data_IF_170810058884
#
_entry.id   IF_170810058884
#
_cell.length_a   1.000
_cell.length_b   1.000
_cell.length_c   1.000
_cell.angle_alpha   90.00
_cell.angle_beta   90.00
_cell.angle_gamma   90.00
#
_symmetry.space_group_name_H-M   'P 1'
#
loop_
_entity.id
_entity.type
_entity.pdbx_description
1 polymer ?
#
# COMPACT_ATOMS: atom_id res chain seq x y z
N UNK A 1 -20.05 -21.60 -2.85
CA UNK A 1 -20.76 -20.28 -3.54
C UNK A 1 -21.39 -20.34 -4.71
N UNK A 2 -21.81 -19.72 -5.52
CA UNK A 2 -22.29 -20.13 -7.03
C UNK A 2 -21.69 -20.07 -8.29
N UNK A 3 -21.96 -20.61 -9.38
CA UNK A 3 -20.85 -20.51 -10.35
C UNK A 3 -21.01 -19.57 -11.10
N UNK A 4 -21.79 -18.93 -10.51
CA UNK A 4 -22.40 -17.43 -11.24
C UNK A 4 -21.48 -16.33 -10.68
N UNK A 5 -21.36 -16.89 -9.31
CA UNK A 5 -20.65 -15.86 -8.27
C UNK A 5 -19.17 -15.77 -8.25
N UNK A 6 -18.80 -17.40 -8.80
CA UNK A 6 -17.23 -17.56 -8.97
C UNK A 6 -16.62 -17.09 -10.53
N UNK A 7 -17.71 -17.30 -11.34
CA UNK A 7 -17.26 -16.42 -13.02
C UNK A 7 -17.46 -14.45 -12.78
N UNK A 8 -18.33 -14.54 -12.03
CA UNK A 8 -18.25 -12.76 -11.52
C UNK A 8 -16.83 -12.34 -10.82
N UNK A 9 -16.31 -12.90 -10.04
CA UNK A 9 -14.91 -13.01 -9.47
C UNK A 9 -14.10 -13.08 -10.08
N UNK A 10 -13.96 -14.29 -10.79
CA UNK A 10 -12.71 -14.40 -11.88
C UNK A 10 -12.59 -13.21 -13.11
N UNK A 11 -13.84 -12.75 -13.48
CA UNK A 11 -13.80 -11.82 -14.40
C UNK A 11 -13.02 -10.04 -14.10
N UNK A 12 -13.55 -10.12 -12.66
CA UNK A 12 -13.57 -8.75 -11.50
C UNK A 12 -11.46 -9.13 -11.83
N UNK A 13 -11.14 -10.33 -11.24
CA UNK A 13 -9.63 -10.45 -10.50
C UNK A 13 -8.93 -9.96 -12.57
N UNK A 14 -9.30 -10.59 -13.24
CA UNK A 14 -8.76 -10.91 -14.84
C UNK A 14 -8.94 -8.93 -15.59
N UNK A 15 -10.00 -8.18 -14.74
CA UNK A 15 -10.04 -6.69 -14.98
C UNK A 15 -9.20 -5.91 -13.91
N UNK A 16 -8.61 -6.13 -12.73
CA UNK A 16 -7.97 -5.77 -12.43
C UNK A 16 -6.01 -6.01 -12.37
N UNK A 17 -5.76 -7.45 -12.96
CA UNK A 17 -4.98 -7.92 -13.36
C UNK A 17 -4.07 -7.40 -14.50
N UNK A 18 -5.41 -6.83 -15.90
CA UNK A 18 -4.77 -6.47 -17.16
C UNK A 18 -4.57 -4.76 -16.80
N UNK A 19 -5.40 -4.09 -15.72
CA UNK A 19 -5.26 -2.83 -15.46
C UNK A 19 -3.81 -1.99 -14.83
N UNK A 20 -3.48 -3.14 -13.69
CA UNK A 20 -2.77 -3.13 -12.64
C UNK A 20 -1.16 -3.48 -13.69
N UNK A 21 -1.41 -4.00 -15.20
CA UNK A 21 0.02 -4.38 -15.42
C UNK A 21 -0.42 -2.52 -16.58
N UNK A 22 -1.13 -2.51 -17.01
CA UNK A 22 -1.64 -1.12 -18.35
C UNK A 22 -1.15 0.07 -17.60
N UNK A 23 -2.24 0.06 -16.33
CA UNK A 23 -1.36 1.56 -15.52
C UNK A 23 0.37 1.50 -14.81
N UNK A 24 0.52 0.49 -14.53
CA UNK A 24 1.93 0.39 -14.54
C UNK A 24 3.21 0.56 -15.73
N UNK A 25 2.51 0.11 -16.44
CA UNK A 25 3.02 0.80 -17.89
C UNK A 25 3.30 2.26 -18.43
N UNK A 26 1.83 2.38 -18.77
CA UNK A 26 1.56 3.63 -19.49
C UNK A 26 0.78 4.50 -18.15
N UNK A 27 0.67 4.35 -17.20
CA UNK A 27 -0.12 5.21 -16.54
C UNK A 27 -1.70 5.33 -16.44
N UNK A 28 -2.11 6.02 -15.72
CA UNK A 28 -3.20 6.46 -15.83
C UNK A 28 -4.62 7.19 -16.85
N UNK A 29 -3.56 8.10 -17.13
CA UNK A 29 -3.99 8.80 -18.17
C UNK A 29 -4.18 8.16 -19.79
N UNK A 30 -2.78 7.40 -20.23
CA UNK A 30 -2.80 7.28 -21.36
C UNK A 30 -3.32 5.65 -21.19
N UNK A 31 -3.56 5.24 -20.41
CA UNK A 31 -4.86 3.51 -20.04
C UNK A 31 -6.40 3.98 -20.59
N UNK A 32 -6.61 3.41 -21.11
CA UNK A 32 -8.30 3.26 -21.83
C UNK A 32 -9.04 2.25 -21.30
N UNK A 33 -10.26 2.27 -20.97
CA UNK A 33 -10.71 0.65 -20.77
C UNK A 33 -10.99 -0.21 -21.79
N UNK A 34 -10.97 0.44 -23.07
CA UNK A 34 -10.99 -0.82 -24.12
C UNK A 34 -9.61 -1.74 -23.88
N UNK A 35 -8.56 -0.83 -23.83
CA UNK A 35 -7.31 -1.36 -23.53
C UNK A 35 -7.10 -2.64 -22.80
N UNK A 36 -7.74 -2.00 -21.33
CA UNK A 36 -8.42 -3.25 -20.19
C UNK A 36 -8.81 -4.17 -20.53
N UNK A 37 -10.03 -4.28 -21.28
CA UNK A 37 -10.91 -4.99 -21.49
C UNK A 37 -10.39 -6.24 -22.83
N UNK A 38 -9.86 -5.74 -23.75
CA UNK A 38 -8.96 -6.59 -24.82
C UNK A 38 -7.99 -7.04 -23.97
N UNK A 39 -6.86 -6.55 -23.25
CA UNK A 39 -6.26 -7.60 -22.28
C UNK A 39 -6.68 -8.30 -21.49
N UNK A 40 -7.75 -7.74 -20.86
CA UNK A 40 -8.50 -8.97 -19.87
C UNK A 40 -9.30 -10.20 -20.42
N UNK A 41 -9.54 -10.50 -21.56
CA UNK A 41 -10.23 -11.26 -22.99
C UNK A 41 -12.10 -10.99 -22.35
N UNK A 42 -12.30 -9.84 -22.07
CA UNK A 42 -13.90 -9.57 -21.51
C UNK A 42 -14.30 -8.65 -22.69
N UNK A 43 -15.67 -8.82 -22.49
CA UNK A 43 -16.61 -7.56 -23.08
C UNK A 43 -16.26 -6.35 -22.12
N UNK A 44 -16.63 -5.15 -23.06
CA UNK A 44 -17.35 -4.17 -22.09
C UNK A 44 -18.15 -4.02 -21.45
N UNK A 45 -18.90 -5.14 -21.56
CA UNK A 45 -20.60 -4.74 -20.44
C UNK A 45 -20.27 -5.92 -19.56
N UNK A 46 -19.22 -6.43 -19.73
CA UNK A 46 -18.66 -7.41 -18.14
C UNK A 46 -17.87 -5.85 -17.38
N UNK A 47 -17.09 -5.52 -18.12
CA UNK A 47 -16.00 -4.18 -17.41
C UNK A 47 -17.15 -3.35 -16.35
N UNK A 48 -18.18 -2.64 -17.45
CA UNK A 48 -19.35 -1.88 -16.42
C UNK A 48 -20.19 -2.44 -15.84
N UNK A 49 -19.87 -3.92 -15.67
CA UNK A 49 -21.03 -5.06 -14.43
C UNK A 49 -20.18 -4.40 -13.25
N UNK A 50 -18.89 -4.38 -13.35
CA UNK A 50 -18.19 -4.59 -12.15
C UNK A 50 -17.61 -3.32 -11.67
N UNK A 51 -17.20 -2.20 -12.43
CA UNK A 51 -16.98 -0.99 -12.62
C UNK A 51 -17.56 0.29 -13.07
N UNK A 52 -18.00 1.22 -12.58
CA UNK A 52 -18.82 2.25 -12.91
C UNK A 52 -18.07 2.84 -14.17
N UNK A 53 -16.72 3.17 -14.02
CA UNK A 53 -15.64 3.81 -14.55
C UNK A 53 -14.16 3.26 -14.35
N UNK A 54 -13.54 4.00 -15.16
CA UNK A 54 -11.74 3.63 -15.08
C UNK A 54 -11.54 4.16 -13.56
N UNK A 55 -11.46 4.73 -13.19
CA UNK A 55 -11.04 5.08 -11.81
C UNK A 55 -11.65 4.14 -10.89
N UNK A 56 -12.78 3.15 -10.53
CA UNK A 56 -13.11 2.34 -10.18
C UNK A 56 -12.01 1.47 -10.25
N UNK A 57 -11.79 1.18 -11.64
CA UNK A 57 -10.64 0.05 -11.93
C UNK A 57 -9.47 0.29 -11.41
N UNK A 58 -9.20 2.02 -11.50
CA UNK A 58 -7.41 1.97 -10.90
C UNK A 58 -8.08 2.13 -9.48
N UNK A 59 -9.00 2.00 -8.62
CA UNK A 59 -8.97 1.98 -7.40
C UNK A 59 -8.86 0.78 -6.56
N UNK A 60 -9.34 -0.24 -7.45
CA UNK A 60 -9.39 -1.75 -7.68
C UNK A 60 -7.90 -2.05 -7.89
N UNK A 61 -6.95 -1.55 -8.79
CA UNK A 61 -5.78 -2.10 -8.57
C UNK A 61 -5.03 -1.33 -7.59
N UNK A 62 -4.94 -0.20 -7.67
CA UNK A 62 -4.47 0.35 -5.86
C UNK A 62 -4.37 -0.93 -4.67
N UNK A 63 -6.22 -0.57 -4.41
CA UNK A 63 -6.29 -1.85 -3.36
C UNK A 63 -5.42 -3.24 -3.53
N UNK A 64 -5.35 -3.51 -4.32
CA UNK A 64 -4.89 -4.92 -4.81
C UNK A 64 -2.92 -4.42 -4.41
N UNK A 65 -2.45 -3.32 -4.72
CA UNK A 65 -1.00 -3.16 -4.22
C UNK A 65 -1.05 -3.33 -2.20
N UNK A 66 -2.15 -2.33 -2.05
CA UNK A 66 -2.19 -2.06 -0.55
C UNK A 66 -2.09 -3.58 -0.02
N UNK A 67 -3.27 -4.49 -0.27
CA UNK A 67 -3.38 -5.59 0.39
C UNK A 67 -1.95 -6.28 0.45
N UNK A 68 -1.48 -6.37 -0.82
CA UNK A 68 0.10 -7.54 -1.13
C UNK A 68 0.92 -6.86 -0.23
N UNK A 69 1.43 -5.43 -0.11
CA UNK A 69 2.05 -4.48 0.78
C UNK A 69 1.52 -4.97 2.25
N UNK A 70 0.49 -5.23 2.51
CA UNK A 70 -0.03 -5.26 3.62
C UNK A 70 0.11 -6.79 4.39
N UNK A 71 0.27 -7.81 3.28
CA UNK A 71 0.29 -9.28 3.67
C UNK A 71 1.87 -9.05 3.86
N UNK A 72 2.68 -8.74 2.66
CA UNK A 72 3.87 -8.93 3.02
C UNK A 72 4.72 -8.14 4.14
N UNK A 73 4.65 -7.08 5.01
CA UNK A 73 4.69 -6.72 5.88
C UNK A 73 4.50 -7.52 7.14
N UNK A 74 3.13 -8.06 6.94
CA UNK A 74 2.57 -9.26 8.31
C UNK A 74 3.11 -10.54 8.10
N UNK A 75 4.02 -10.77 6.98
CA UNK A 75 4.77 -12.29 6.71
C UNK A 75 6.08 -11.66 7.43
N UNK A 76 6.61 -10.71 6.91
CA UNK A 76 8.11 -10.02 7.50
C UNK A 76 8.16 -9.84 9.03
N UNK A 77 6.98 -9.51 9.86
CA UNK A 77 6.63 -9.22 11.28
C UNK A 77 6.69 -10.59 11.95
N UNK A 78 6.43 -11.89 10.76
CA UNK A 78 5.56 -13.04 11.72
C UNK A 78 7.17 -14.00 12.33
N UNK A 79 6.42 -14.11 13.31
CA UNK A 79 7.81 -14.72 14.64
C UNK A 79 8.26 -13.83 15.24
N UNK A 80 8.34 -12.39 15.00
CA UNK A 80 9.23 -11.05 16.13
C UNK A 80 8.20 -10.84 16.74
N UNK A 81 8.42 -9.65 17.59
CA UNK A 81 7.57 -9.32 18.89
C UNK A 81 8.19 -7.16 19.02
N UNK A 82 7.76 -7.24 19.40
CA UNK A 82 7.99 -5.08 19.50
C UNK A 82 8.25 -4.64 18.55
N UNK A 83 9.26 -4.26 18.87
CA UNK A 83 10.06 -3.18 18.11
C UNK A 83 11.10 -4.05 16.68
N UNK A 84 11.34 -5.44 16.68
CA UNK A 84 12.06 -5.90 16.09
C UNK A 84 10.80 -6.19 14.89
N UNK A 85 9.78 -6.36 14.99
CA UNK A 85 8.38 -6.72 14.20
C UNK A 85 7.78 -5.96 13.70
N UNK A 86 7.71 -4.36 14.57
CA UNK A 86 7.71 -2.96 13.59
C UNK A 86 8.83 -2.98 12.52
N UNK A 87 10.22 -2.64 12.74
CA UNK A 87 11.56 -2.56 11.93
C UNK A 87 10.84 -3.39 10.59
N UNK A 88 10.67 -5.09 10.68
CA UNK A 88 10.65 -5.84 9.58
C UNK A 88 9.29 -5.55 8.97
N UNK A 89 8.44 -4.98 9.78
CA UNK A 89 7.12 -4.54 8.52
C UNK A 89 7.85 -3.47 7.69
N UNK A 90 7.94 -2.37 8.27
CA UNK A 90 8.67 -1.02 8.07
C UNK A 90 9.72 -1.31 6.30
N UNK A 91 10.71 -2.12 6.95
CA UNK A 91 11.60 -3.05 5.92
C UNK A 91 10.63 -3.40 4.57
N UNK A 92 9.59 -4.07 4.66
CA UNK A 92 8.87 -5.00 3.67
C UNK A 92 8.15 -4.01 2.83
N UNK A 93 7.74 -2.90 3.71
CA UNK A 93 7.02 -1.51 2.79
C UNK A 93 8.05 -1.02 2.15
N UNK A 94 9.00 -0.62 2.27
CA UNK A 94 9.93 0.12 1.63
C UNK A 94 10.86 -0.78 0.78
N UNK A 95 11.27 -2.03 0.59
CA UNK A 95 11.28 -3.56 0.07
C UNK A 95 10.09 -2.85 -1.64
N UNK A 96 8.71 -2.83 -1.28
CA UNK A 96 7.83 -2.75 -1.78
C UNK A 96 7.65 -1.14 -2.70
N UNK A 97 8.45 -0.32 -2.22
CA UNK A 97 8.55 0.76 -2.74
C UNK A 97 9.39 1.26 -3.78
N UNK A 98 10.50 0.10 -3.81
CA UNK A 98 11.14 -0.09 -5.52
C UNK A 98 10.52 -0.77 -6.47
N UNK A 99 8.92 -1.19 -6.28
CA UNK A 99 8.62 -1.54 -7.59
C UNK A 99 7.95 -0.67 -8.32
N UNK A 100 7.76 -1.43 -9.59
CA UNK A 100 7.27 -0.15 -10.40
C UNK A 100 5.96 0.41 -10.76
N UNK A 101 4.74 -0.70 -10.16
CA UNK A 101 3.44 -0.45 -9.61
C UNK A 101 3.32 0.14 -8.60
N UNK A 102 4.25 0.00 -7.05
CA UNK A 102 3.78 0.69 -5.81
C UNK A 102 4.33 2.32 -5.83
N UNK A 103 5.68 2.31 -6.72
CA UNK A 103 6.28 4.20 -7.63
C UNK A 103 4.98 4.88 -8.12
N UNK A 104 4.43 4.19 -9.12
CA UNK A 104 3.64 4.75 -9.89
C UNK A 104 2.15 5.15 -9.41
N UNK A 105 1.51 3.59 -9.38
CA UNK A 105 -0.16 3.73 -8.51
C UNK A 105 -0.24 3.81 -7.31
N UNK A 106 0.56 3.90 -6.68
CA UNK A 106 0.42 3.71 -5.40
C UNK A 106 0.98 5.20 -4.86
N UNK A 107 2.11 5.81 -5.41
CA UNK A 107 2.89 7.20 -4.71
C UNK A 107 2.90 7.84 -5.76
N UNK A 108 3.09 8.17 -6.71
CA UNK A 108 2.39 9.29 -7.38
C UNK A 108 1.08 9.35 -8.15
N UNK A 109 0.80 8.12 -8.93
CA UNK A 109 -1.15 8.51 -9.47
C UNK A 109 -1.84 8.35 -8.76
N UNK A 110 -2.04 7.43 -7.42
CA UNK A 110 -2.83 7.43 -6.30
C UNK A 110 -3.46 8.73 -5.63
N UNK A 111 -2.60 9.76 -5.42
CA UNK A 111 -3.19 10.96 -4.77
C UNK A 111 -3.41 11.69 -5.45
N UNK A 112 -3.51 11.87 -6.44
CA UNK A 112 -3.57 12.79 -8.43
C UNK A 112 -5.41 11.99 -8.40
N UNK A 113 -5.83 10.74 -8.60
CA UNK A 113 -6.59 9.90 -9.38
C UNK A 113 -7.63 9.66 -8.12
N UNK A 114 -7.14 9.22 -6.50
CA UNK A 114 -8.19 8.72 -6.20
C UNK A 114 -8.29 10.27 -5.46
N UNK A 115 -7.84 11.09 -4.70
CA UNK A 115 -7.85 12.14 -4.09
C UNK A 115 -7.22 12.02 -2.61
N UNK A 116 -6.52 13.15 -2.29
CA UNK A 116 -5.73 13.19 -0.77
C UNK A 116 -6.75 13.07 0.77
N UNK A 117 -8.22 12.81 0.28
CA UNK A 117 -8.49 12.33 1.36
C UNK A 117 -9.22 11.10 1.72
N UNK A 118 -8.23 10.10 0.73
CA UNK A 118 -8.52 8.86 1.21
C UNK A 118 -6.86 8.77 1.61
N UNK A 119 -5.87 9.17 1.10
CA UNK A 119 -4.53 9.14 1.96
C UNK A 119 -4.71 9.87 3.19
N UNK A 120 -5.64 10.46 3.59
CA UNK A 120 -6.00 10.20 5.33
C UNK A 120 -6.39 10.16 6.22
N UNK A 121 -7.22 9.07 5.48
CA UNK A 121 -8.22 8.01 6.43
C UNK A 121 -7.71 6.94 7.00
N UNK A 122 -7.96 7.11 8.50
CA UNK A 122 -7.98 5.89 9.60
C UNK A 122 -8.85 4.63 9.49
N UNK A 123 -9.90 4.62 8.47
CA UNK A 123 -10.71 3.14 8.69
C UNK A 123 -10.92 2.58 7.10
N UNK A 124 -10.00 2.25 6.66
CA UNK A 124 -9.16 1.83 5.38
C UNK A 124 -8.49 0.60 6.07
N UNK A 125 -9.50 -0.84 5.46
CA UNK A 125 -8.81 -2.02 6.34
C UNK A 125 -7.54 -2.20 5.95
N UNK A 126 -6.97 -2.37 4.72
CA UNK A 126 -5.72 -2.81 4.08
C UNK A 126 -4.82 -2.24 4.27
N UNK A 127 -4.59 -0.87 4.68
CA UNK A 127 -3.98 -0.01 4.82
C UNK A 127 -2.24 -0.20 5.53
N UNK A 128 -1.35 0.21 5.21
CA UNK A 128 -0.20 -0.25 6.72
C UNK A 128 -0.14 0.45 7.58
N UNK A 129 -1.29 1.47 7.96
CA UNK A 129 -1.40 2.38 8.70
C UNK A 129 -2.15 1.31 10.13
N UNK A 130 -2.67 0.17 9.83
CA UNK A 130 -3.33 -0.81 10.88
C UNK A 130 -1.78 -1.12 11.25
N UNK A 131 -0.97 -1.89 10.84
CA UNK A 131 -0.01 -2.47 11.27
C UNK A 131 0.92 -1.55 12.30
N UNK A 132 1.32 -0.54 12.02
CA UNK A 132 1.31 0.25 12.48
C UNK A 132 0.64 1.08 13.88
N UNK A 133 -0.68 0.96 13.80
CA UNK A 133 -1.63 1.24 14.89
C UNK A 133 -1.54 0.40 15.77
N UNK A 134 -1.05 -1.16 15.48
CA UNK A 134 -1.24 -1.85 16.02
C UNK A 134 -0.01 -2.03 17.21
N UNK A 135 1.22 -2.12 16.71
CA UNK A 135 2.68 -1.98 16.58
C UNK A 135 2.75 -0.62 17.76
N UNK A 136 2.06 0.40 17.55
CA UNK A 136 2.37 1.88 18.49
C UNK A 136 1.40 0.95 19.59
N UNK A 137 0.36 0.63 19.78
CA UNK A 137 -1.08 0.30 20.75
C UNK A 137 0.35 -0.50 21.48
N UNK A 138 0.59 -1.61 21.13
CA UNK A 138 2.17 -2.53 21.82
C UNK A 138 3.07 -1.76 22.52
N UNK A 139 3.29 -0.93 22.05
CA UNK A 139 5.08 -0.46 22.14
C UNK A 139 5.03 0.95 23.20
N UNK A 140 3.85 1.64 22.86
CA UNK A 140 3.40 3.08 23.83
C UNK A 140 2.47 3.61 24.59
N UNK A 141 2.56 4.06 25.71
CA UNK A 141 1.15 4.38 25.99
C UNK A 141 0.39 5.57 25.53
N UNK A 142 -1.00 5.72 25.78
CA UNK A 142 -1.67 6.96 25.35
C UNK A 142 -2.37 6.39 23.90
N UNK A 143 -3.17 7.32 23.18
CA UNK A 143 -4.35 6.88 22.04
C UNK A 143 -3.09 6.45 21.10
N UNK A 144 -3.50 5.39 20.02
CA UNK A 144 -2.27 4.99 19.05
C UNK A 144 -2.22 6.02 17.93
N UNK A 145 -3.54 6.50 17.09
CA UNK A 145 -3.56 6.77 16.23
C UNK A 145 -2.90 8.07 15.99
N UNK A 146 -2.53 9.35 16.63
CA UNK A 146 -1.75 10.19 16.27
C UNK A 146 -0.25 9.96 16.00
N UNK A 147 0.09 8.78 16.88
CA UNK A 147 1.27 8.53 16.69
C UNK A 147 1.96 7.37 15.31
N UNK A 148 0.75 6.49 15.04
CA UNK A 148 0.55 5.58 13.72
C UNK A 148 0.60 6.85 12.79
N UNK A 149 -0.32 7.78 12.53
CA UNK A 149 -0.50 8.45 11.63
C UNK A 149 1.09 9.02 10.99
N UNK A 150 1.58 10.00 12.09
CA UNK A 150 2.78 11.02 12.33
C UNK A 150 3.94 9.53 11.29
N UNK A 151 4.23 8.23 11.89
CA UNK A 151 4.87 7.43 11.72
C UNK A 151 4.55 7.22 10.08
N UNK A 152 3.60 6.89 9.74
CA UNK A 152 2.77 6.75 8.43
C UNK A 152 3.62 7.78 7.30
N UNK A 153 3.00 9.05 7.88
CA UNK A 153 3.65 10.26 7.22
C UNK A 153 5.29 10.10 6.86
N UNK A 154 5.95 9.58 7.90
CA UNK A 154 7.45 9.85 7.32
C UNK A 154 7.97 8.25 6.63
N UNK A 155 6.93 7.48 7.04
CA UNK A 155 7.21 6.16 6.25
C UNK A 155 6.45 6.57 4.78
N UNK A 156 5.60 7.05 4.43
CA UNK A 156 4.76 7.72 3.06
C UNK A 156 6.49 8.19 2.42
N UNK A 157 6.74 9.46 2.97
CA UNK A 157 8.10 10.06 2.75
C UNK A 157 9.39 9.35 2.44
N UNK A 158 9.57 8.60 3.26
CA UNK A 158 10.81 7.61 2.96
C UNK A 158 10.66 6.30 1.57
N UNK A 159 9.04 6.49 1.53
CA UNK A 159 8.84 5.31 0.00
C UNK A 159 8.69 6.27 -1.04
N UNK A 160 8.15 7.60 -1.06
CA UNK A 160 8.58 8.54 -2.05
C UNK A 160 10.24 8.91 -2.17
N UNK A 161 10.84 9.33 -1.31
CA UNK A 161 12.42 9.59 -1.72
C UNK A 161 12.94 7.97 -2.61
N UNK A 162 12.63 6.81 -2.24
CA UNK A 162 12.96 5.48 -2.65
C UNK A 162 12.88 5.52 -4.15
N UNK A 163 11.39 5.68 -4.36
CA UNK A 163 10.65 5.74 -5.36
C UNK A 163 11.34 6.66 -6.50
N UNK A 164 11.64 7.91 -5.99
CA UNK A 164 12.45 9.30 -7.18
C UNK A 164 14.21 8.04 -7.42
N UNK A 165 14.86 7.73 -5.93
CA UNK A 165 15.93 7.65 -6.03
C UNK A 165 16.21 6.07 -5.43
N UNK A 166 16.09 4.91 -5.95
CA UNK A 166 16.14 3.55 -5.52
C UNK A 166 17.45 3.58 -4.40
N UNK A 167 18.39 3.50 -5.16
CA UNK A 167 19.76 3.95 -4.61
C UNK A 167 19.77 4.38 -2.98
N UNK A 168 18.52 4.96 -2.20
CA UNK A 168 18.52 5.60 -1.31
C UNK A 168 17.66 4.75 -0.32
N UNK A 169 17.57 3.54 -0.57
CA UNK A 169 16.63 2.54 0.05
C UNK A 169 17.28 2.27 1.80
N UNK A 170 18.69 2.05 1.59
CA UNK A 170 19.20 1.72 2.53
C UNK A 170 19.16 2.71 3.79
N UNK A 171 19.94 3.84 3.05
CA UNK A 171 19.98 5.30 3.97
C UNK A 171 18.24 5.69 4.64
N UNK A 172 17.19 5.14 3.85
CA UNK A 172 15.59 5.43 4.24
C UNK A 172 15.54 4.30 5.35
N UNK A 173 15.90 3.51 5.48
CA UNK A 173 15.77 1.96 6.41
C UNK A 173 16.41 2.37 7.36
N UNK A 174 17.62 3.05 6.70
CA UNK A 174 18.59 2.85 8.46
C UNK A 174 17.99 4.11 9.74
N UNK A 175 17.46 5.40 8.77
CA UNK A 175 16.81 6.61 9.16
C UNK A 175 15.17 5.95 9.85
N UNK A 176 14.51 5.52 8.95
CA UNK A 176 13.30 4.66 9.98
C UNK A 176 13.59 3.88 10.97
N UNK A 177 14.96 2.70 11.08
CA UNK A 177 15.26 2.25 12.13
C UNK A 177 15.55 3.25 13.34
N UNK A 178 16.23 4.43 13.37
CA UNK A 178 16.68 5.29 14.03
C UNK A 178 15.53 5.99 14.60
N UNK A 179 14.75 6.16 13.61
CA UNK A 179 13.34 7.16 14.05
C UNK A 179 12.71 6.13 15.50
N UNK A 180 12.70 4.78 14.75
CA UNK A 180 11.90 4.04 15.94
C UNK A 180 12.23 3.70 17.29
N UNK A 181 13.96 3.36 16.97
CA UNK A 181 14.58 3.38 17.95
C UNK A 181 14.37 4.48 18.96
N UNK A 182 14.47 5.93 18.53
CA UNK A 182 14.24 6.94 19.55
C UNK A 182 13.24 6.92 19.77
N UNK A 183 11.87 6.60 19.74
CA UNK A 183 10.33 6.72 19.88
C UNK A 183 10.36 5.50 20.91
N UNK A 184 10.22 4.24 20.84
CA UNK A 184 10.35 3.15 21.46
C UNK A 184 10.87 2.78 22.58
N UNK A 185 12.61 2.92 22.43
CA UNK A 185 13.84 2.68 23.27
C UNK A 185 13.46 3.25 24.31
N UNK A 186 13.63 2.88 25.92
CA UNK A 186 13.20 3.80 27.08
C UNK A 186 14.97 4.21 26.89
N UNK A 187 14.90 5.20 26.81
CA UNK A 187 16.34 5.86 27.79
C UNK A 187 15.85 5.28 29.11
N UNK A 188 17.03 4.79 29.94
CA UNK A 188 17.37 4.84 31.57
C UNK A 188 17.66 6.12 31.75
N UNK A 189 16.05 6.57 32.57
CA UNK A 189 15.85 7.57 33.56
C UNK A 189 16.80 7.57 33.96
N UNK A 190 17.95 8.27 34.30
CA UNK A 190 19.22 8.59 35.32
C UNK A 190 18.13 9.19 36.66
N UNK A 191 18.31 7.58 37.25
CA UNK A 191 17.94 8.08 39.02
C UNK A 191 18.58 8.69 39.63
#
# INVERSE_FOLDING_TARGET
MSRKAEQGEATRGALVDAALALFTAGGFADTSTTEIVRRADVTRGALYHHFADKEAVFRAAYEAIERDIFERCLTAAKGKTGIEALKAGIGAYLDACLEKPVQRILLTEGPLVLGWDRSLRFDDPHCARLLLRASVRELAPGPPEPLAHLLYGALLQAGLVIADAPGRRTEMGDAMDALVDSLFEKEPRFS
#
